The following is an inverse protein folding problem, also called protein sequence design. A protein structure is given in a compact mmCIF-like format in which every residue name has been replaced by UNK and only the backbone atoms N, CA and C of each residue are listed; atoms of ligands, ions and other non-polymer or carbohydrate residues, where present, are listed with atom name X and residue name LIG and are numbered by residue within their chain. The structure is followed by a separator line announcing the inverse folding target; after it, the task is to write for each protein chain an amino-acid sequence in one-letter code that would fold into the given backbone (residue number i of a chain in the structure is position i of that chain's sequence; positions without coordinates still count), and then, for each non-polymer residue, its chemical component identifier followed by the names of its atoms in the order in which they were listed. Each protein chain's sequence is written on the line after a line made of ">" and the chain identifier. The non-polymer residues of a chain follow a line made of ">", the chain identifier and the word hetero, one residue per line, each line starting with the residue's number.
data_IF_651640347604
#
_entry.id   IF_651640347604
#
_cell.length_a   1.000
_cell.length_b   1.000
_cell.length_c   1.000
_cell.angle_alpha   90.00
_cell.angle_beta   90.00
_cell.angle_gamma   90.00
#
_symmetry.space_group_name_H-M   'P 1'
#
loop_
_entity.id
_entity.type
_entity.pdbx_description
1 polymer ?
#
# COMPACT_ATOMS: atom_id res chain seq x y z
N UNK A 1 18.81 -22.70 -14.41
CA UNK A 1 19.49 -21.52 -13.39
C UNK A 1 18.62 -20.89 -12.31
N UNK A 2 19.18 -21.10 -11.30
CA UNK A 2 18.29 -20.70 -9.68
C UNK A 2 17.69 -19.42 -10.41
N UNK A 3 16.58 -18.60 -10.64
CA UNK A 3 16.17 -17.28 -10.95
C UNK A 3 16.79 -16.41 -9.57
N UNK A 4 17.87 -15.84 -9.59
CA UNK A 4 18.37 -14.88 -8.48
C UNK A 4 17.15 -14.08 -7.56
N UNK A 5 16.49 -14.39 -6.56
CA UNK A 5 15.73 -13.71 -5.89
C UNK A 5 15.86 -12.52 -5.79
N UNK A 6 15.47 -11.62 -6.68
CA UNK A 6 15.64 -10.08 -6.43
C UNK A 6 15.50 -9.57 -5.06
N UNK A 7 16.47 -8.55 -4.36
CA UNK A 7 16.50 -8.46 -2.96
C UNK A 7 15.95 -6.83 -3.28
N UNK A 8 15.36 -6.14 -2.26
CA UNK A 8 15.00 -4.93 -1.82
C UNK A 8 16.25 -4.31 -2.28
N UNK A 9 16.43 -2.87 -2.39
CA UNK A 9 17.64 -1.82 -2.52
C UNK A 9 18.02 -1.50 -0.78
N UNK A 10 16.65 -1.48 -0.14
CA UNK A 10 17.11 -1.27 1.05
C UNK A 10 15.80 -2.24 2.18
N UNK A 11 16.38 -2.28 3.58
CA UNK A 11 15.52 -3.04 4.42
C UNK A 11 14.19 -2.56 4.28
N UNK A 12 13.41 -3.51 4.28
CA UNK A 12 11.98 -3.28 3.85
C UNK A 12 11.25 -2.93 5.60
N UNK A 13 10.63 -1.75 5.29
CA UNK A 13 10.04 -1.02 6.65
C UNK A 13 8.40 -2.33 6.52
N UNK A 14 8.39 -2.17 8.29
CA UNK A 14 7.16 -2.86 8.19
C UNK A 14 6.39 -2.19 9.21
N UNK A 15 4.87 -2.10 9.51
CA UNK A 15 3.95 -1.56 10.49
C UNK A 15 2.57 -2.63 10.52
N UNK A 16 2.80 -3.53 11.98
CA UNK A 16 1.88 -4.60 11.48
C UNK A 16 1.88 -5.85 10.18
N UNK A 17 0.95 -5.41 9.29
CA UNK A 17 0.51 -6.63 8.57
C UNK A 17 0.62 -5.59 7.42
N UNK A 18 1.27 -4.42 7.27
CA UNK A 18 1.77 -3.67 6.00
C UNK A 18 3.69 -3.39 5.96
N UNK A 19 4.01 -3.95 4.48
CA UNK A 19 5.15 -3.88 4.96
C UNK A 19 5.54 -2.97 3.34
N UNK A 20 6.70 -1.86 3.46
CA UNK A 20 7.05 -1.27 2.51
C UNK A 20 8.56 -1.67 1.76
N UNK A 21 9.01 -2.08 1.02
CA UNK A 21 10.11 -2.18 0.63
C UNK A 21 10.42 -1.31 -1.28
N UNK A 22 11.62 -0.84 -1.14
CA UNK A 22 12.29 -0.41 -2.24
C UNK A 22 12.87 -1.00 -3.24
N UNK A 23 12.79 -1.08 -4.45
CA UNK A 23 13.51 -2.02 -5.36
C UNK A 23 13.90 -0.81 -6.28
N UNK A 24 15.62 -1.50 -6.79
CA UNK A 24 15.82 -0.64 -7.79
C UNK A 24 16.05 -1.94 -9.36
N UNK A 25 15.83 -1.20 -10.12
CA UNK A 25 15.39 -1.92 -11.33
C UNK A 25 16.36 -1.15 -12.59
N UNK A 26 16.54 -1.97 -13.64
CA UNK A 26 17.21 -1.46 -14.66
C UNK A 26 16.11 -1.49 -16.05
N UNK A 27 16.51 -0.51 -17.06
CA UNK A 27 15.52 0.16 -18.40
C UNK A 27 16.49 -1.19 -19.21
N UNK A 28 15.89 -1.27 -20.57
CA UNK A 28 16.23 -2.20 -21.77
C UNK A 28 18.02 -1.09 -22.04
N UNK A 29 17.96 -0.11 -21.51
CA UNK A 29 19.49 0.63 -22.03
C UNK A 29 20.12 0.77 -20.63
N UNK A 30 19.78 0.17 -19.58
CA UNK A 30 20.80 -0.43 -18.50
C UNK A 30 20.72 1.26 -17.27
N UNK A 31 20.08 2.02 -17.67
CA UNK A 31 19.51 3.01 -16.73
C UNK A 31 18.63 2.91 -15.20
N UNK A 32 19.15 3.18 -14.31
CA UNK A 32 18.51 2.61 -12.83
C UNK A 32 17.14 3.38 -12.81
N UNK A 33 16.11 2.63 -12.41
CA UNK A 33 15.05 3.78 -11.86
C UNK A 33 14.70 2.71 -10.36
N UNK A 34 13.57 2.94 -9.85
CA UNK A 34 13.29 2.67 -8.54
C UNK A 34 11.54 2.21 -8.57
N UNK A 35 11.67 1.32 -8.25
CA UNK A 35 9.79 1.37 -7.80
C UNK A 35 9.44 0.90 -6.22
N UNK A 36 8.39 1.33 -5.59
CA UNK A 36 8.02 0.38 -4.03
C UNK A 36 6.93 0.20 -4.16
N UNK A 37 7.36 -1.52 -3.22
CA UNK A 37 5.72 -2.13 -2.83
C UNK A 37 5.81 -1.47 -1.50
N UNK A 38 4.41 -1.85 -0.99
CA UNK A 38 3.74 -1.62 -0.19
C UNK A 38 2.53 -3.25 -0.45
N UNK A 39 3.03 -3.95 0.76
CA UNK A 39 2.24 -5.26 0.77
C UNK A 39 1.48 -5.54 2.33
N UNK A 40 0.25 -5.82 1.71
CA UNK A 40 -0.60 -6.02 3.31
C UNK A 40 -0.86 -7.59 3.24
N UNK A 41 -0.40 -8.02 3.93
CA UNK A 41 -0.73 -9.39 4.70
C UNK A 41 -2.52 -9.29 5.47
N UNK A 42 -2.93 -10.36 4.97
CA UNK A 42 -3.93 -11.19 5.80
C UNK A 42 -4.46 -12.25 5.48
N UNK A 43 -5.68 -12.68 6.23
CA UNK A 43 -6.02 -14.28 5.84
C UNK A 43 -7.43 -14.39 5.54
N UNK A 44 -7.62 -15.23 4.78
CA UNK A 44 -9.07 -15.53 3.55
C UNK A 44 -9.85 -16.07 4.84
N UNK A 45 -10.58 -15.72 3.81
CA UNK A 45 -12.32 -16.85 4.47
C UNK A 45 -11.57 -18.22 5.09
N UNK A 46 -10.94 -19.02 4.50
CA UNK A 46 -9.90 -20.11 4.31
C UNK A 46 -9.00 -20.24 5.19
N UNK A 47 -8.40 -19.44 6.29
CA UNK A 47 -7.46 -18.95 7.37
C UNK A 47 -6.18 -19.33 6.05
N UNK A 48 -5.71 -18.78 4.73
CA UNK A 48 -4.71 -18.77 4.32
C UNK A 48 -3.97 -17.23 4.09
N UNK A 49 -2.98 -17.39 4.46
CA UNK A 49 -2.60 -16.14 4.43
C UNK A 49 -2.29 -16.04 2.81
N UNK A 50 -2.59 -14.35 2.75
CA UNK A 50 -2.91 -13.89 1.32
C UNK A 50 -2.02 -12.85 1.21
N UNK A 51 -1.05 -12.00 0.31
CA UNK A 51 -0.24 -10.66 0.50
C UNK A 51 -0.84 -10.12 -0.46
N UNK A 52 -1.33 -8.51 -0.90
CA UNK A 52 -1.57 -8.01 -1.54
C UNK A 52 -0.51 -6.98 -1.92
N UNK A 53 0.40 -7.05 -3.49
CA UNK A 53 1.27 -5.69 -3.13
C UNK A 53 0.47 -5.13 -3.86
N UNK A 54 0.57 -3.53 -3.82
CA UNK A 54 0.99 -2.40 -4.59
C UNK A 54 2.29 -1.82 -5.03
N UNK A 55 2.52 -1.79 -6.56
CA UNK A 55 3.99 -1.37 -6.94
C UNK A 55 3.22 0.08 -7.02
N UNK A 56 4.16 1.11 -6.73
CA UNK A 56 4.50 2.48 -7.14
C UNK A 56 6.01 2.55 -7.44
N UNK A 57 6.01 3.42 -9.53
CA UNK A 57 7.03 3.99 -9.20
C UNK A 57 7.42 5.31 -8.41
N UNK A 58 8.49 5.46 -8.15
CA UNK A 58 9.25 6.37 -7.46
C UNK A 58 8.42 8.21 -7.84
N UNK A 59 8.52 8.29 -9.06
CA UNK A 59 7.37 9.35 -9.53
C UNK A 59 6.12 9.87 -9.52
N UNK A 60 5.37 8.21 -8.81
CA UNK A 60 4.01 8.50 -8.52
C UNK A 60 3.86 8.57 -6.89
N UNK A 61 5.01 8.45 -5.69
CA UNK A 61 5.09 8.10 -4.38
C UNK A 61 4.28 9.42 -4.06
N UNK A 62 4.42 10.58 -4.59
CA UNK A 62 4.07 12.04 -4.08
C UNK A 62 2.47 12.00 -4.30
N UNK A 63 2.52 11.39 -5.60
CA UNK A 63 0.81 11.58 -5.84
C UNK A 63 0.08 10.70 -5.48
N UNK A 64 0.26 10.16 -4.88
CA UNK A 64 -0.61 8.35 -4.33
C UNK A 64 -0.33 9.02 -2.91
N UNK A 65 0.47 9.31 -2.30
CA UNK A 65 0.25 10.06 -1.10
C UNK A 65 -0.81 11.15 -1.06
N UNK A 66 -0.78 12.10 -1.75
CA UNK A 66 -1.61 13.32 -1.90
C UNK A 66 -3.15 12.42 -2.21
N UNK A 67 -3.16 11.45 -2.59
CA UNK A 67 -5.01 10.70 -3.19
C UNK A 67 -5.07 10.20 -1.87
N UNK A 68 -4.05 9.21 -1.27
CA UNK A 68 -4.58 8.58 0.28
C UNK A 68 -5.19 9.88 1.18
N UNK A 69 -4.45 10.66 1.44
CA UNK A 69 -4.68 11.94 2.04
C UNK A 69 -6.08 12.37 1.70
N UNK A 70 -6.39 12.63 1.05
CA UNK A 70 -7.53 13.54 0.70
C UNK A 70 -8.38 12.02 0.75
N UNK A 71 -8.59 10.98 0.36
CA UNK A 71 -9.60 9.54 0.59
C UNK A 71 -9.87 9.23 1.80
N UNK A 72 -8.80 9.41 2.80
CA UNK A 72 -8.85 9.54 4.26
C UNK A 72 -9.92 10.18 4.73
N UNK A 73 -9.30 11.55 4.86
CA UNK A 73 -9.94 12.62 5.17
C UNK A 73 -11.88 12.37 4.71
N UNK A 74 -12.12 12.60 3.45
CA UNK A 74 -13.48 12.06 3.13
C UNK A 74 -14.00 10.65 3.71
N UNK A 75 -13.28 9.43 3.58
CA UNK A 75 -13.90 8.37 4.50
C UNK A 75 -13.93 8.90 6.13
N UNK A 76 -13.51 9.79 6.93
CA UNK A 76 -13.58 10.31 8.14
C UNK A 76 -14.65 11.09 7.98
N UNK A 77 -15.24 12.07 7.48
CA UNK A 77 -16.03 13.09 7.61
C UNK A 77 -17.45 12.09 7.10
N UNK A 78 -17.63 11.12 6.38
CA UNK A 78 -18.09 10.36 6.07
C UNK A 78 -18.89 9.42 7.18
N UNK A 79 -17.71 8.94 7.99
CA UNK A 79 -18.27 8.35 9.07
C UNK A 79 -18.81 8.78 9.97
N UNK A 80 -18.55 10.08 10.41
CA UNK A 80 -19.03 10.98 11.45
C UNK A 80 -20.51 11.08 10.87
N UNK A 81 -20.95 11.50 9.82
CA UNK A 81 -22.17 11.96 8.91
C UNK A 81 -23.38 10.95 9.16
N UNK A 82 -22.22 9.37 9.15
CA UNK A 82 -23.35 8.11 9.62
C UNK A 82 -24.02 7.63 10.80
N UNK A 83 -22.41 8.02 11.42
CA UNK A 83 -22.81 8.06 13.35
C UNK A 83 -23.67 9.27 13.80
N UNK A 84 -23.99 10.83 12.69
CA UNK A 84 -25.02 11.23 13.46
C UNK A 84 -26.13 10.98 13.10
N UNK A 85 -26.35 10.49 11.56
CA UNK A 85 -27.57 10.15 11.21
C UNK A 85 -28.27 8.61 11.99
N UNK A 86 -27.21 8.07 12.19
CA UNK A 86 -28.02 6.55 13.34
C UNK A 86 -28.34 7.28 14.64
N UNK A 87 -28.06 8.17 15.17
CA UNK A 87 -28.65 8.62 16.62
C UNK A 87 -29.66 9.07 16.44
N UNK A 88 -29.85 10.37 15.49
CA UNK A 88 -31.12 10.64 15.01
C UNK A 88 -32.07 9.78 14.70
N UNK A 89 -31.70 8.65 14.06
CA UNK A 89 -33.06 8.17 13.11
C UNK A 89 -33.32 6.76 14.91
N UNK A 90 -32.79 7.07 16.00
CA UNK A 90 -32.97 6.30 17.30
C UNK A 90 -33.54 6.78 18.41
N UNK A 91 -33.76 7.95 18.31
CA UNK A 91 -34.43 9.35 18.66
C UNK A 91 -35.82 9.76 18.43
#
# INVERSE_FOLDING_TARGET
>A
MAQQKKRPFCEATRRRNIQGALWQNHDGNGKPFYVSSVTRSYKDDRDQWKNEVLHVPLDDIPKVIAVLQELETAAYQQMQADYQAKREEAA
#
